data_IF_510679296749
#
_entry.id   IF_510679296749
#
_cell.length_a   1.000
_cell.length_b   1.000
_cell.length_c   1.000
_cell.angle_alpha   90.00
_cell.angle_beta   90.00
_cell.angle_gamma   90.00
#
_symmetry.space_group_name_H-M   'P 1'
#
loop_
_entity.id
_entity.type
_entity.pdbx_description
1 polymer ?
#
# COMPACT_ATOMS: atom_id res chain seq x y z
N UNK A 1 -65.57 21.86 37.11
CA UNK A 1 -66.20 21.46 37.71
C UNK A 1 -66.67 20.08 36.84
N UNK A 2 -66.94 18.95 37.55
CA UNK A 2 -67.32 17.85 37.50
C UNK A 2 -68.56 17.74 36.21
N UNK A 3 -68.86 17.07 35.63
CA UNK A 3 -69.88 15.69 35.47
C UNK A 3 -70.07 14.42 34.31
N UNK A 4 -69.51 13.21 34.75
CA UNK A 4 -69.49 12.13 34.60
C UNK A 4 -70.58 11.94 33.84
N UNK A 5 -70.63 11.07 32.59
CA UNK A 5 -72.02 10.23 32.01
C UNK A 5 -71.64 8.80 31.78
N UNK A 6 -72.25 8.41 32.57
CA UNK A 6 -72.19 6.22 32.15
C UNK A 6 -73.37 6.37 31.22
N UNK A 7 -73.34 5.41 30.12
CA UNK A 7 -74.52 4.50 29.80
C UNK A 7 -73.45 3.40 29.13
N UNK A 8 -75.08 2.74 30.11
CA UNK A 8 -74.54 1.11 29.49
C UNK A 8 -75.02 0.36 28.52
N UNK A 9 -74.70 -0.65 27.47
CA UNK A 9 -75.32 -1.52 26.95
C UNK A 9 -74.64 -2.45 26.76
N UNK A 10 -74.81 -3.95 27.32
CA UNK A 10 -75.81 -4.73 26.68
C UNK A 10 -75.43 -5.85 26.22
N UNK A 11 -75.21 -7.09 26.58
CA UNK A 11 -74.38 -7.72 26.04
C UNK A 11 -75.60 -8.74 25.11
N UNK A 12 -75.27 -9.24 23.70
CA UNK A 12 -75.67 -10.07 23.28
C UNK A 12 -74.61 -11.55 22.37
N UNK A 13 -74.87 -12.72 23.00
CA UNK A 13 -73.56 -13.49 22.18
C UNK A 13 -74.07 -14.12 21.07
N UNK A 14 -73.32 -14.09 20.33
CA UNK A 14 -73.15 -15.01 18.94
C UNK A 14 -71.63 -16.03 19.11
N UNK A 15 -71.84 -17.27 19.16
CA UNK A 15 -71.03 -18.08 19.25
C UNK A 15 -70.87 -18.55 17.82
N UNK A 16 -69.82 -18.89 17.21
CA UNK A 16 -69.24 -20.08 16.24
C UNK A 16 -67.27 -19.99 16.35
N UNK A 17 -67.56 -20.84 16.28
CA UNK A 17 -66.35 -22.34 15.51
C UNK A 17 -64.78 -21.94 15.68
N UNK A 18 -63.95 -22.57 16.60
CA UNK A 18 -62.92 -22.82 16.79
C UNK A 18 -62.37 -23.69 15.41
N UNK A 19 -61.44 -22.71 14.03
CA UNK A 19 -60.40 -23.59 13.54
C UNK A 19 -58.81 -23.61 14.22
N UNK A 20 -58.91 -24.78 14.54
CA UNK A 20 -57.74 -25.05 15.21
C UNK A 20 -56.84 -25.01 13.52
N UNK A 21 -56.19 -24.01 13.45
CA UNK A 21 -54.48 -23.88 12.46
C UNK A 21 -53.75 -24.51 12.81
N UNK A 22 -53.43 -25.79 12.58
CA UNK A 22 -51.69 -26.59 12.71
C UNK A 22 -51.11 -25.71 12.11
N UNK A 23 -50.07 -25.37 13.09
CA UNK A 23 -48.59 -24.13 12.67
C UNK A 23 -47.89 -25.35 12.36
N UNK A 24 -47.22 -25.46 10.28
CA UNK A 24 -46.45 -26.76 10.24
C UNK A 24 -44.95 -25.82 10.83
N UNK A 25 -44.15 -26.55 11.12
CA UNK A 25 -42.57 -26.72 11.42
C UNK A 25 -41.78 -25.74 10.64
N UNK A 26 -41.82 -25.12 10.60
CA UNK A 26 -40.93 -24.42 9.70
C UNK A 26 -39.41 -24.15 9.99
N UNK A 27 -39.08 -25.58 9.12
CA UNK A 27 -37.40 -25.79 9.42
C UNK A 27 -36.41 -24.62 9.46
N UNK A 28 -35.71 -23.90 10.56
CA UNK A 28 -34.56 -22.98 10.63
C UNK A 28 -33.51 -23.37 9.70
N UNK A 29 -34.22 -22.31 8.73
CA UNK A 29 -33.03 -22.66 7.38
C UNK A 29 -31.36 -22.14 8.48
N UNK A 30 -30.52 -23.37 8.55
CA UNK A 30 -29.11 -23.35 8.58
C UNK A 30 -28.75 -22.13 8.23
N UNK A 31 -28.14 -21.16 8.65
CA UNK A 31 -27.40 -20.48 7.82
C UNK A 31 -26.12 -21.00 8.42
N UNK A 32 -25.91 -21.55 7.21
CA UNK A 32 -24.31 -21.75 7.13
C UNK A 32 -23.26 -20.45 6.83
N UNK A 33 -22.97 -19.89 8.13
CA UNK A 33 -22.08 -18.62 7.78
C UNK A 33 -20.58 -19.32 7.65
N UNK A 34 -20.17 -19.62 6.17
CA UNK A 34 -19.10 -19.77 5.74
C UNK A 34 -18.14 -19.35 6.31
N UNK A 35 -17.12 -19.36 7.63
CA UNK A 35 -16.55 -18.79 8.11
C UNK A 35 -15.18 -18.20 7.45
N UNK A 36 -15.06 -17.57 6.45
CA UNK A 36 -13.93 -16.57 5.85
C UNK A 36 -12.67 -17.03 6.93
N UNK A 37 -11.57 -17.64 6.92
CA UNK A 37 -10.78 -18.46 7.59
C UNK A 37 -9.75 -16.96 7.24
N UNK A 38 -9.50 -15.61 8.73
CA UNK A 38 -8.62 -14.98 8.64
C UNK A 38 -7.20 -15.27 9.65
N UNK A 39 -6.10 -15.00 8.19
CA UNK A 39 -5.13 -15.27 8.86
C UNK A 39 -4.30 -14.14 9.18
N UNK A 40 -3.36 -14.35 10.29
CA UNK A 40 -2.73 -12.74 10.98
C UNK A 40 -1.49 -12.82 10.96
N UNK A 41 -0.69 -11.94 10.03
CA UNK A 41 0.50 -12.23 10.98
C UNK A 41 1.62 -10.68 11.07
N UNK A 42 2.19 -10.12 11.97
CA UNK A 42 3.18 -9.16 12.45
C UNK A 42 4.16 -9.18 12.02
N UNK A 43 4.57 -8.26 11.51
CA UNK A 43 6.06 -7.49 11.44
C UNK A 43 6.43 -6.24 11.96
N UNK A 44 7.77 -6.27 11.88
CA UNK A 44 8.46 -4.70 11.92
C UNK A 44 8.84 -4.31 10.81
N UNK A 45 7.72 -2.96 11.24
CA UNK A 45 7.74 -1.19 10.14
C UNK A 45 7.34 -0.44 11.16
N UNK A 46 8.23 0.24 10.53
CA UNK A 46 7.99 1.97 11.25
C UNK A 46 8.07 2.64 10.34
N UNK A 47 7.68 3.87 10.59
CA UNK A 47 7.32 4.81 9.71
C UNK A 47 6.41 5.74 10.48
N UNK A 48 6.04 6.90 9.26
CA UNK A 48 4.80 7.53 9.43
C UNK A 48 3.74 7.38 8.87
N UNK A 49 2.02 7.82 9.52
CA UNK A 49 0.78 7.46 9.01
C UNK A 49 0.21 9.18 9.13
N UNK A 50 -0.96 8.90 8.77
CA UNK A 50 -2.40 10.36 8.82
C UNK A 50 -3.52 9.53 9.17
N UNK A 51 -3.85 10.41 10.28
CA UNK A 51 -5.35 9.39 10.70
C UNK A 51 -6.18 9.82 9.56
N UNK A 52 -7.74 9.52 9.93
CA UNK A 52 -8.99 9.34 8.34
C UNK A 52 -9.02 10.98 9.15
N UNK A 53 -9.74 11.63 8.55
CA UNK A 53 -10.64 13.05 8.31
C UNK A 53 -11.66 12.95 9.48
N UNK A 54 -11.69 12.03 10.22
CA UNK A 54 -12.44 11.53 11.80
C UNK A 54 -11.46 11.28 12.93
N UNK A 55 -12.29 11.27 14.01
CA UNK A 55 -11.37 10.86 15.46
C UNK A 55 -11.58 9.07 15.16
N UNK A 56 -10.56 8.62 15.12
CA UNK A 56 -10.41 7.24 15.25
C UNK A 56 -9.86 6.42 16.55
N UNK A 57 -11.07 5.45 16.49
CA UNK A 57 -10.58 4.52 18.07
C UNK A 57 -9.06 3.52 18.19
N UNK A 58 -8.64 4.03 18.95
CA UNK A 58 -7.33 3.13 19.80
C UNK A 58 -7.35 1.81 20.13
N UNK A 59 -6.71 0.54 19.74
CA UNK A 59 -7.23 -0.46 20.56
C UNK A 59 -5.73 -0.75 21.18
N UNK A 60 -6.45 -1.81 22.13
CA UNK A 60 -4.93 -2.47 22.81
C UNK A 60 -4.27 -3.63 22.54
N UNK A 61 -4.73 -4.18 21.94
CA UNK A 61 -4.58 -5.94 20.60
C UNK A 61 -4.32 -5.42 19.31
N UNK A 62 -3.81 -5.92 18.66
CA UNK A 62 -3.67 -5.48 17.45
C UNK A 62 -4.62 -6.19 16.42
N UNK A 63 -5.43 -6.86 16.71
CA UNK A 63 -6.68 -7.56 16.24
C UNK A 63 -8.04 -6.51 16.59
N UNK A 64 -7.59 -5.54 17.19
CA UNK A 64 -9.24 -4.26 17.21
C UNK A 64 -10.02 -4.72 18.26
N UNK A 65 -9.59 -6.05 18.61
CA UNK A 65 -11.02 -6.58 19.83
C UNK A 65 -11.05 -5.78 20.60
N UNK A 66 -10.27 -4.93 21.50
CA UNK A 66 -9.65 -4.74 22.82
C UNK A 66 -10.11 -3.11 22.65
N UNK A 67 -11.02 -1.98 22.74
CA UNK A 67 -10.82 -0.73 22.61
C UNK A 67 -10.27 -0.31 23.76
N UNK A 68 -9.06 1.08 23.42
CA UNK A 68 -8.54 1.67 24.52
C UNK A 68 -9.74 2.95 25.42
N UNK A 69 -9.39 3.29 25.70
CA UNK A 69 -9.68 4.55 26.67
C UNK A 69 -9.43 6.00 25.64
N UNK A 70 -9.36 5.99 24.59
CA UNK A 70 -8.53 6.82 23.85
C UNK A 70 -8.95 7.32 22.48
N UNK A 71 -8.83 8.18 21.96
CA UNK A 71 -8.54 7.85 20.88
C UNK A 71 -7.61 9.24 20.05
N UNK A 72 -7.30 8.79 18.32
CA UNK A 72 -6.32 9.71 17.68
C UNK A 72 -7.40 10.74 17.08
N UNK A 73 -6.42 12.33 16.90
CA UNK A 73 -7.60 13.16 16.49
C UNK A 73 -7.15 13.19 14.70
N UNK A 74 -8.83 13.83 14.36
CA UNK A 74 -8.67 13.79 13.24
C UNK A 74 -7.49 14.14 12.30
N UNK A 75 -7.01 13.73 10.89
CA UNK A 75 -5.76 14.20 9.99
C UNK A 75 -4.70 14.36 11.25
N UNK A 76 -4.34 13.76 12.03
CA UNK A 76 -3.54 13.86 12.82
C UNK A 76 -1.75 12.74 12.36
N UNK A 77 -1.28 13.26 12.30
CA UNK A 77 0.17 12.24 12.05
C UNK A 77 0.73 11.75 13.27
N UNK A 78 1.30 9.80 13.60
CA UNK A 78 1.38 9.31 14.15
C UNK A 78 2.62 8.80 13.82
N UNK A 79 3.58 8.48 14.34
CA UNK A 79 4.93 7.57 14.23
C UNK A 79 4.15 5.91 14.02
N UNK A 80 4.55 5.45 13.50
CA UNK A 80 4.06 3.35 13.98
C UNK A 80 5.46 2.43 13.98
N UNK A 81 5.56 1.35 14.51
CA UNK A 81 6.50 0.73 15.06
C UNK A 81 6.28 -0.65 14.83
N UNK A 82 4.97 -0.80 14.23
CA UNK A 82 4.58 -2.51 13.69
C UNK A 82 3.55 -2.03 12.80
N UNK A 83 3.38 -3.57 12.41
CA UNK A 83 1.87 -3.45 11.78
C UNK A 83 1.42 -5.31 11.71
N UNK A 84 0.33 -5.42 11.54
CA UNK A 84 -0.62 -6.16 11.15
C UNK A 84 -1.16 -6.35 9.95
N UNK A 85 -0.96 -7.63 9.28
CA UNK A 85 -0.71 -7.88 8.20
C UNK A 85 -2.46 -8.71 7.95
N UNK A 86 -3.16 -8.55 7.34
CA UNK A 86 -4.47 -10.35 7.52
C UNK A 86 -4.79 -10.86 6.18
N UNK A 87 -4.69 -11.91 5.71
CA UNK A 87 -5.35 -12.74 4.69
C UNK A 87 -6.95 -13.29 5.19
N UNK A 88 -7.86 -12.94 4.12
CA UNK A 88 -9.06 -13.50 4.26
C UNK A 88 -9.64 -14.17 3.05
N UNK A 89 -9.05 -15.76 3.21
CA UNK A 89 -9.08 -16.72 2.11
C UNK A 89 -7.95 -16.59 1.12
N UNK A 90 -8.41 -16.70 -0.20
CA UNK A 90 -7.25 -16.16 -1.10
C UNK A 90 -7.16 -14.78 -1.54
N UNK A 91 -7.36 -13.43 -0.90
CA UNK A 91 -7.11 -12.59 -0.88
C UNK A 91 -5.85 -12.35 -0.53
N UNK A 92 -4.91 -11.10 -1.27
CA UNK A 92 -3.59 -10.69 -1.10
C UNK A 92 -3.70 -10.03 0.61
N UNK A 93 -2.21 -10.32 1.20
CA UNK A 93 -2.34 -9.85 2.71
C UNK A 93 -2.63 -8.04 2.37
N UNK A 94 -3.36 -7.84 3.71
CA UNK A 94 -4.14 -6.42 3.17
C UNK A 94 -3.57 -5.74 4.36
N UNK A 95 -2.70 -5.05 4.91
CA UNK A 95 -2.82 -3.98 6.26
C UNK A 95 -4.34 -3.63 6.57
N UNK A 96 -3.61 -4.65 8.56
CA UNK A 96 -5.48 -4.45 9.50
C UNK A 96 -4.80 -3.36 10.28
N UNK A 97 -3.85 -2.88 11.21
CA UNK A 97 -3.49 -1.99 12.22
C UNK A 97 -2.09 -1.57 12.00
N UNK A 98 -1.71 -0.46 12.88
CA UNK A 98 -0.58 -0.34 12.78
C UNK A 98 -0.11 0.20 14.51
N UNK A 99 1.05 -0.37 14.77
CA UNK A 99 1.19 -0.25 16.55
C UNK A 99 1.46 1.33 16.43
N UNK A 100 1.27 2.36 16.67
CA UNK A 100 1.29 4.20 17.06
C UNK A 100 1.48 3.81 18.51
N UNK A 101 1.47 3.38 19.15
CA UNK A 101 2.52 3.60 20.49
C UNK A 101 2.55 2.34 21.14
N UNK A 102 3.02 2.05 22.68
CA UNK A 102 3.54 0.67 23.09
C UNK A 102 1.63 0.52 23.97
N UNK A 103 1.39 -0.78 23.12
CA UNK A 103 0.38 -1.58 23.21
C UNK A 103 -0.43 -0.65 22.89
N UNK A 104 -0.93 0.12 21.72
CA UNK A 104 -1.53 0.88 21.06
C UNK A 104 -2.03 1.05 19.39
N UNK A 105 -3.14 0.37 19.12
CA UNK A 105 -3.44 -0.12 17.60
C UNK A 105 -4.14 0.64 17.09
N UNK A 106 -3.62 1.23 15.79
CA UNK A 106 -4.61 1.97 14.92
C UNK A 106 -5.06 1.15 13.67
N UNK A 107 -6.33 1.29 13.57
CA UNK A 107 -7.16 0.44 12.52
C UNK A 107 -6.79 0.97 11.23
N UNK A 108 -6.21 0.30 10.39
CA UNK A 108 -5.85 0.72 9.27
C UNK A 108 -6.75 1.24 8.24
N UNK A 109 -8.04 0.98 8.08
CA UNK A 109 -8.93 1.36 7.45
C UNK A 109 -8.93 3.05 7.41
N UNK A 110 -8.98 3.56 6.59
CA UNK A 110 -8.88 5.08 6.60
C UNK A 110 -7.76 5.87 6.96
N UNK A 111 -6.69 5.29 6.71
CA UNK A 111 -5.28 5.96 7.13
C UNK A 111 -4.88 6.34 5.77
N UNK A 112 -4.07 7.66 6.20
CA UNK A 112 -3.96 8.70 4.83
C UNK A 112 -2.82 9.05 4.96
N UNK A 113 -1.65 8.87 3.56
CA UNK A 113 -0.56 9.21 3.99
C UNK A 113 0.16 8.89 4.47
N UNK A 114 0.66 7.53 3.99
CA UNK A 114 1.72 6.14 4.56
C UNK A 114 2.89 6.58 4.37
N UNK A 115 3.84 6.30 4.75
CA UNK A 115 5.70 6.06 4.62
C UNK A 115 5.71 5.43 5.50
N UNK A 116 6.56 4.28 4.99
CA UNK A 116 7.29 2.84 5.68
C UNK A 116 9.00 3.40 5.21
N UNK A 117 9.49 3.51 6.25
CA UNK A 117 11.23 3.36 6.70
C UNK A 117 11.34 2.06 6.44
N UNK A 118 10.91 1.15 6.79
CA UNK A 118 11.56 -0.26 6.37
C UNK A 118 11.72 -0.73 5.19
N UNK A 119 12.81 -1.13 4.30
CA UNK A 119 12.96 -2.06 2.99
C UNK A 119 12.24 -2.95 3.58
N UNK A 120 11.53 -2.83 1.95
CA UNK A 120 10.88 -4.26 1.82
C UNK A 120 11.57 -4.87 0.51
N UNK A 121 11.70 -4.85 -0.53
CA UNK A 121 12.27 -5.97 -1.64
C UNK A 121 13.61 -5.09 -2.60
N UNK A 122 13.90 -5.28 -3.71
CA UNK A 122 14.50 -4.63 -4.40
C UNK A 122 14.09 -5.10 -5.80
N UNK A 123 13.99 -3.75 -6.93
CA UNK A 123 13.95 -3.83 -8.37
C UNK A 123 15.10 -3.38 -8.98
N UNK A 124 15.15 -5.18 -10.12
CA UNK A 124 16.58 -4.93 -10.83
C UNK A 124 16.18 -3.91 -11.99
N UNK A 125 17.62 -3.14 -12.14
CA UNK A 125 17.55 -2.24 -13.08
C UNK A 125 18.69 -1.41 -13.48
N UNK A 126 20.05 -1.54 -14.52
CA UNK A 126 21.00 -1.27 -14.46
C UNK A 126 20.97 0.15 -15.02
N UNK A 127 21.29 1.28 -14.71
CA UNK A 127 21.47 2.30 -14.74
C UNK A 127 22.66 3.56 -13.88
N UNK A 128 22.96 4.86 -14.14
CA UNK A 128 23.53 5.78 -13.59
C UNK A 128 22.95 6.49 -12.33
N UNK A 129 23.49 6.43 -10.88
CA UNK A 129 22.88 7.52 -10.51
C UNK A 129 23.90 8.32 -10.25
N UNK A 130 23.44 9.50 -9.95
CA UNK A 130 24.47 10.79 -9.40
C UNK A 130 24.32 11.64 -7.90
N UNK A 131 25.06 11.83 -7.19
CA UNK A 131 25.26 12.20 -5.83
C UNK A 131 24.36 13.68 -5.95
N UNK A 132 23.65 14.10 -5.26
CA UNK A 132 23.07 15.72 -5.51
C UNK A 132 23.27 16.56 -4.13
N UNK A 133 23.44 15.41 -2.63
CA UNK A 133 23.40 15.91 -1.57
C UNK A 133 24.95 16.68 -1.55
N UNK A 134 24.50 18.33 -0.85
CA UNK A 134 26.15 18.57 -0.45
C UNK A 134 26.75 18.10 0.31
N UNK A 135 26.58 17.45 1.10
CA UNK A 135 27.37 16.65 2.26
C UNK A 135 27.92 15.32 1.46
N UNK A 136 27.58 15.09 0.21
CA UNK A 136 27.35 13.19 -0.25
C UNK A 136 26.40 12.34 -0.17
N UNK A 137 27.06 11.40 -0.70
CA UNK A 137 26.07 9.88 0.07
C UNK A 137 26.77 9.02 1.14
N UNK A 138 25.99 9.09 2.38
CA UNK A 138 26.37 7.83 2.91
C UNK A 138 26.46 6.52 2.41
N UNK A 139 27.22 5.55 2.62
CA UNK A 139 27.60 4.16 1.55
C UNK A 139 27.07 3.42 3.02
N UNK A 140 26.18 2.40 3.07
CA UNK A 140 25.41 1.53 4.11
C UNK A 140 25.76 0.02 3.73
N UNK A 141 25.91 -0.89 4.04
CA UNK A 141 26.31 -2.42 3.87
C UNK A 141 25.54 -3.23 3.80
N UNK A 142 24.24 -2.94 4.28
CA UNK A 142 22.79 -3.34 4.72
C UNK A 142 21.58 -2.67 3.91
N UNK A 143 20.60 -3.55 3.50
CA UNK A 143 19.67 -2.70 2.88
C UNK A 143 18.82 -1.68 3.78
N UNK A 144 18.88 -2.01 5.31
CA UNK A 144 18.41 -1.11 6.02
C UNK A 144 18.81 0.42 6.10
N UNK A 145 19.61 0.62 5.65
CA UNK A 145 20.44 2.17 6.14
C UNK A 145 20.63 1.88 7.04
N UNK A 146 20.99 1.19 8.28
CA UNK A 146 21.72 1.22 9.72
C UNK A 146 22.64 0.89 10.07
N UNK A 147 23.78 0.36 9.04
CA UNK A 147 25.00 -0.10 9.03
C UNK A 147 25.94 0.51 8.50
N UNK A 148 26.06 2.04 8.53
CA UNK A 148 27.36 3.06 7.57
C UNK A 148 28.26 2.10 7.68
N UNK A 149 29.18 2.55 6.43
CA UNK A 149 30.28 2.03 6.06
C UNK A 149 31.61 2.88 5.94
N UNK A 150 31.28 3.89 6.50
CA UNK A 150 31.84 4.90 7.11
C UNK A 150 32.75 5.79 5.92
N UNK A 151 32.54 5.03 4.26
CA UNK A 151 32.30 5.69 3.35
C UNK A 151 31.64 6.95 2.91
N UNK A 152 32.00 8.11 2.47
CA UNK A 152 31.06 8.97 1.52
C UNK A 152 31.19 9.00 -0.20
N UNK A 153 30.01 8.92 -0.76
CA UNK A 153 30.57 9.74 -2.41
C UNK A 153 30.36 10.90 -1.84
N UNK A 154 31.32 11.64 -2.60
CA UNK A 154 30.82 12.77 -3.14
C UNK A 154 30.15 13.55 -3.61
N UNK A 155 29.61 14.55 -3.34
CA UNK A 155 28.82 15.60 -4.07
C UNK A 155 29.07 15.35 -6.22
N UNK A 156 28.07 15.05 -7.01
CA UNK A 156 28.70 15.10 -8.14
C UNK A 156 28.82 14.33 -9.01
N UNK A 157 29.22 12.87 -8.06
CA UNK A 157 29.93 11.71 -8.26
C UNK A 157 28.95 10.93 -9.25
N UNK A 158 29.24 9.82 -9.92
CA UNK A 158 28.04 9.21 -10.66
C UNK A 158 28.52 7.58 -10.71
N UNK A 159 27.60 6.87 -9.97
CA UNK A 159 27.89 5.50 -9.60
C UNK A 159 26.34 4.61 -10.40
N UNK A 160 27.29 3.42 -11.58
CA UNK A 160 26.65 2.28 -11.39
C UNK A 160 25.72 2.06 -10.73
N UNK A 161 24.38 2.04 -10.54
CA UNK A 161 24.14 0.75 -10.07
C UNK A 161 23.21 -0.58 -10.27
N UNK A 162 23.01 -1.46 -9.39
CA UNK A 162 22.28 -2.90 -10.06
C UNK A 162 20.68 -3.30 -9.63
N UNK A 163 20.60 -2.39 -8.56
CA UNK A 163 19.09 -2.34 -8.44
C UNK A 163 18.74 -1.32 -7.56
N UNK A 164 17.59 -0.74 -7.90
CA UNK A 164 16.64 -0.13 -6.84
C UNK A 164 16.27 -0.69 -5.32
N UNK A 165 16.26 -0.07 -4.22
CA UNK A 165 15.97 -0.39 -3.19
C UNK A 165 14.84 -0.38 -3.06
N UNK A 166 13.42 -0.91 -2.44
CA UNK A 166 12.10 -0.55 -2.17
C UNK A 166 11.88 -0.57 -0.36
N UNK A 167 10.82 0.07 -0.27
CA UNK A 167 9.82 0.45 1.22
C UNK A 167 9.13 -0.77 1.08
N UNK A 168 8.45 -1.21 2.15
CA UNK A 168 7.22 -1.85 1.85
C UNK A 168 6.04 -1.29 1.09
N UNK A 169 6.04 -0.10 0.99
CA UNK A 169 5.04 0.05 0.37
C UNK A 169 5.46 0.33 -1.29
N UNK A 170 6.21 -0.53 -1.77
CA UNK A 170 7.20 -0.40 -3.29
C UNK A 170 7.52 1.15 -3.31
N UNK A 171 7.86 1.72 -2.35
CA UNK A 171 8.57 3.50 -2.56
C UNK A 171 10.13 3.43 -3.10
N UNK A 172 10.65 3.63 -4.16
CA UNK A 172 11.82 3.48 -3.98
C UNK A 172 12.48 4.41 -2.69
N UNK A 173 13.23 3.84 -2.38
CA UNK A 173 14.41 4.44 -1.07
C UNK A 173 15.66 4.33 -1.18
N UNK A 174 16.30 3.94 -1.95
CA UNK A 174 17.83 4.15 -2.62
C UNK A 174 17.81 2.94 -4.22
N UNK A 175 19.60 3.01 -3.64
CA UNK A 175 20.29 2.29 -4.98
C UNK A 175 21.56 1.51 -4.22
N UNK A 176 21.48 0.12 -4.95
CA UNK A 176 23.07 -0.60 -5.02
C UNK A 176 24.19 -0.02 -5.87
N UNK A 177 24.79 0.52 -5.46
CA UNK A 177 25.82 1.01 -6.20
C UNK A 177 27.16 0.28 -6.23
N UNK A 178 27.61 -0.82 -5.48
CA UNK A 178 28.33 -1.50 -5.33
C UNK A 178 28.03 -2.90 -4.65
N UNK A 179 28.99 -4.13 -4.61
CA UNK A 179 28.63 -5.10 -4.05
C UNK A 179 28.33 -5.29 -2.42
N UNK A 180 27.35 -5.34 -2.20
CA UNK A 180 26.64 -4.72 -0.74
C UNK A 180 26.67 -3.38 -0.35
N UNK A 181 26.70 -2.82 -1.20
CA UNK A 181 27.27 -0.99 -0.78
C UNK A 181 25.68 -0.33 -1.62
N UNK A 182 25.23 0.19 -0.74
CA UNK A 182 23.63 1.10 -0.91
C UNK A 182 23.93 2.22 -0.13
N UNK A 183 23.18 3.35 -1.38
CA UNK A 183 22.85 4.77 -0.78
C UNK A 183 21.54 5.14 -0.84
N UNK A 184 20.99 5.91 -0.09
CA UNK A 184 19.66 6.85 -0.19
C UNK A 184 19.06 6.78 -1.39
N UNK A 185 17.92 7.21 -1.36
CA UNK A 185 17.74 7.81 -2.44
C UNK A 185 17.17 9.57 -2.42
N UNK A 186 16.89 9.92 -0.84
CA UNK A 186 17.33 11.16 -0.78
C UNK A 186 18.93 11.66 -1.32
N UNK A 187 19.90 11.11 -0.96
CA UNK A 187 21.38 11.41 -1.22
C UNK A 187 21.39 11.62 -3.19
N UNK A 188 20.77 10.40 -3.84
CA UNK A 188 21.72 10.48 -5.02
C UNK A 188 20.29 10.12 -5.72
N UNK A 189 19.97 11.07 -7.25
CA UNK A 189 19.17 10.93 -8.17
C UNK A 189 19.87 9.93 -10.05
N UNK A 190 18.75 9.05 -10.37
CA UNK A 190 18.98 8.85 -11.44
C UNK A 190 19.42 10.06 -12.59
N UNK A 191 20.64 9.40 -13.21
CA UNK A 191 21.16 10.74 -14.23
C UNK A 191 19.90 10.21 -15.79
N UNK A 192 19.54 11.36 -15.98
CA UNK A 192 18.36 11.13 -16.67
C UNK A 192 19.09 11.26 -18.21
N UNK A 193 18.69 10.26 -19.29
CA UNK A 193 19.35 10.10 -20.51
C UNK A 193 18.67 9.36 -21.34
N UNK A 194 19.01 10.20 -22.42
CA UNK A 194 18.16 10.12 -23.97
C UNK A 194 18.69 8.48 -24.60
N UNK A 195 17.68 7.31 -25.28
CA UNK A 195 18.24 6.68 -25.33
C UNK A 195 17.44 5.70 -26.50
N UNK A 196 17.51 4.59 -26.65
CA UNK A 196 16.27 3.79 -27.21
C UNK A 196 15.95 2.39 -27.07
N UNK A 197 14.79 2.31 -26.50
CA UNK A 197 14.28 1.19 -26.09
C UNK A 197 13.86 0.11 -27.24
N UNK A 198 14.01 -1.15 -27.08
CA UNK A 198 13.55 -1.42 -27.96
C UNK A 198 12.99 -2.73 -27.40
N UNK A 199 11.20 -2.69 -28.22
CA UNK A 199 10.08 -3.96 -27.40
C UNK A 199 10.84 -5.34 -27.60
N UNK A 200 10.66 -5.77 -26.63
CA UNK A 200 10.94 -7.65 -26.41
C UNK A 200 9.79 -8.28 -27.72
N UNK A 201 9.76 -9.23 -28.21
CA UNK A 201 9.06 -10.15 -29.00
C UNK A 201 7.63 -10.15 -28.52
N UNK A 202 7.24 -10.22 -27.49
CA UNK A 202 6.15 -10.30 -26.92
C UNK A 202 5.30 -8.29 -26.79
N UNK A 203 6.01 -7.56 -27.63
CA UNK A 203 5.84 -6.07 -27.18
C UNK A 203 6.09 -5.05 -25.65
N UNK A 204 5.56 -3.97 -25.92
CA UNK A 204 5.31 -3.78 -24.68
C UNK A 204 4.14 -2.70 -24.45
N UNK A 205 3.79 -2.50 -23.06
CA UNK A 205 2.59 -1.78 -23.07
C UNK A 205 3.43 -0.55 -22.66
N UNK A 206 2.53 0.59 -23.55
CA UNK A 206 2.62 2.00 -23.11
C UNK A 206 1.30 2.62 -22.27
N UNK A 207 2.02 2.78 -20.81
CA UNK A 207 0.97 3.37 -19.63
C UNK A 207 1.28 5.21 -19.49
N UNK A 208 0.33 5.17 -18.66
CA UNK A 208 0.25 6.85 -18.78
C UNK A 208 1.06 7.12 -16.97
N UNK A 209 1.13 8.43 -16.62
CA UNK A 209 1.68 8.37 -15.72
C UNK A 209 0.93 7.62 -14.20
N UNK A 210 -0.69 7.81 -13.80
CA UNK A 210 -1.32 6.64 -13.21
C UNK A 210 -1.11 4.84 -13.64
N UNK A 211 -0.48 4.72 -14.25
CA UNK A 211 0.19 3.03 -15.00
C UNK A 211 -0.90 2.10 -15.60
N UNK A 212 -2.29 3.26 -16.31
CA UNK A 212 -3.41 2.73 -17.10
C UNK A 212 -3.00 2.65 -18.83
N UNK A 213 -2.22 1.03 -19.02
CA UNK A 213 -2.86 0.91 -20.13
C UNK A 213 -2.91 1.63 -21.43
N UNK A 214 -2.68 2.46 -22.29
CA UNK A 214 -3.27 3.04 -23.29
C UNK A 214 -2.97 2.18 -24.84
N UNK A 215 -2.11 2.06 -25.10
CA UNK A 215 -1.83 0.77 -26.24
C UNK A 215 -0.58 -0.03 -25.78
N UNK A 216 -0.16 -1.08 -27.12
CA UNK A 216 0.54 -1.49 -27.42
C UNK A 216 1.59 -1.71 -28.16
N UNK A 217 2.98 -1.60 -27.87
CA UNK A 217 3.65 -1.66 -29.18
C UNK A 217 4.31 -3.38 -29.71
N UNK A 218 4.48 -3.12 -30.91
CA UNK A 218 4.03 -4.55 -31.90
C UNK A 218 6.41 -4.86 -31.00
N UNK A 219 6.33 -5.74 -31.26
CA UNK A 219 7.91 -6.70 -30.49
C UNK A 219 8.71 -6.16 -32.00
N UNK A 220 10.20 -6.13 -31.12
CA UNK A 220 11.05 -5.04 -32.43
C UNK A 220 10.97 -4.13 -32.54
N UNK A 221 10.06 -3.52 -32.48
CA UNK A 221 10.17 -1.49 -32.54
C UNK A 221 10.78 -1.02 -31.46
N UNK A 222 11.37 0.17 -32.20
CA UNK A 222 12.35 1.13 -31.53
C UNK A 222 11.92 2.58 -31.34
N UNK A 223 12.00 2.56 -29.97
CA UNK A 223 11.30 4.02 -29.57
C UNK A 223 12.13 4.96 -28.83
N UNK A 224 12.45 6.18 -29.18
CA UNK A 224 13.26 7.03 -28.60
C UNK A 224 12.70 7.70 -27.19
N UNK A 225 13.86 7.49 -26.04
CA UNK A 225 13.50 7.67 -25.04
C UNK A 225 13.74 9.10 -24.09
N UNK A 226 13.75 9.51 -23.72
CA UNK A 226 14.20 10.92 -22.79
C UNK A 226 13.97 10.63 -21.70
N UNK A 227 13.78 9.90 -20.44
CA UNK A 227 14.19 9.70 -19.24
C UNK A 227 13.83 8.68 -18.83
N UNK A 228 14.21 8.10 -17.54
CA UNK A 228 13.84 7.11 -16.65
C UNK A 228 13.40 7.74 -15.44
N UNK A 229 12.05 7.01 -15.28
CA UNK A 229 11.50 7.14 -13.70
C UNK A 229 11.02 5.62 -13.36
N UNK A 230 11.04 5.90 -11.66
CA UNK A 230 10.47 4.92 -10.83
C UNK A 230 8.73 5.09 -10.49
N UNK A 231 8.28 4.04 -10.71
CA UNK A 231 6.76 4.03 -10.39
C UNK A 231 6.60 2.76 -10.59
N UNK A 232 4.90 2.24 -9.90
CA UNK A 232 3.97 1.36 -9.55
C UNK A 232 5.26 0.04 -9.83
N UNK A 233 6.18 0.36 -8.47
CA UNK A 233 7.11 -0.95 -8.36
C UNK A 233 8.34 -1.21 -9.69
N UNK A 234 8.48 0.00 -10.70
CA UNK A 234 9.32 -0.53 -11.77
C UNK A 234 9.68 0.57 -12.32
N UNK A 235 10.87 0.11 -13.03
CA UNK A 235 11.62 1.51 -13.86
C UNK A 235 11.10 1.58 -15.18
N UNK A 236 10.53 2.50 -15.58
CA UNK A 236 10.29 3.17 -16.99
C UNK A 236 10.95 4.15 -17.75
N UNK A 237 10.46 3.64 -19.07
CA UNK A 237 11.51 4.43 -19.70
C UNK A 237 10.27 5.76 -20.75
N UNK A 238 10.36 7.09 -20.23
CA UNK A 238 9.51 7.98 -20.99
C UNK A 238 9.80 7.87 -22.69
N UNK A 239 8.46 7.45 -23.53
CA UNK A 239 8.84 7.18 -25.11
C UNK A 239 7.50 8.55 -25.83
N UNK A 240 6.88 9.63 -25.31
CA UNK A 240 6.31 10.62 -25.29
C UNK A 240 5.95 11.11 -24.26
N UNK A 241 5.19 11.93 -24.06
CA UNK A 241 4.61 12.98 -23.12
C UNK A 241 3.70 12.35 -22.56
N UNK A 242 4.03 12.07 -20.96
CA UNK A 242 3.35 11.52 -20.16
C UNK A 242 2.89 9.80 -20.97
N UNK A 243 3.71 9.47 -21.16
CA UNK A 243 3.70 8.12 -21.71
C UNK A 243 5.17 7.31 -21.76
N UNK A 244 4.88 6.12 -21.00
CA UNK A 244 5.89 5.46 -20.46
C UNK A 244 5.82 3.66 -20.64
N UNK A 245 7.40 3.44 -20.91
CA UNK A 245 7.08 1.68 -21.38
C UNK A 245 8.21 0.98 -20.01
N UNK A 246 7.80 -0.07 -19.63
CA UNK A 246 8.25 -0.74 -18.55
C UNK A 246 10.03 -1.40 -18.85
N UNK A 247 10.90 -0.70 -18.30
CA UNK A 247 12.61 -1.14 -18.82
C UNK A 247 12.44 -2.92 -18.76
N UNK A 248 11.70 -3.49 -18.48
CA UNK A 248 11.59 -4.94 -18.17
C UNK A 248 10.83 -5.69 -19.18
N UNK A 249 10.30 -4.93 -19.93
CA UNK A 249 9.62 -5.26 -21.35
C UNK A 249 10.50 -5.19 -22.95
N UNK A 250 12.06 -4.80 -22.68
CA UNK A 250 12.32 -4.63 -23.81
C UNK A 250 13.77 -5.08 -23.26
N UNK A 251 14.94 -4.11 -23.90
CA UNK A 251 16.05 -3.47 -23.68
C UNK A 251 16.60 -2.06 -24.56
N UNK A 252 17.36 -1.41 -23.76
CA UNK A 252 17.57 -0.12 -23.94
C UNK A 252 19.20 0.27 -24.29
N UNK A 253 19.49 1.01 -25.02
CA UNK A 253 20.64 1.67 -25.56
C UNK A 253 20.33 2.89 -25.55
N UNK A 254 21.66 3.93 -24.21
CA UNK A 254 22.01 5.38 -23.70
C UNK A 254 22.45 5.71 -25.44
N UNK A 255 21.77 7.16 -26.08
CA UNK A 255 22.57 7.73 -26.98
C UNK A 255 22.94 8.49 -26.54
N UNK A 256 24.73 8.87 -27.55
CA UNK A 256 25.61 9.51 -26.92
C UNK A 256 24.85 11.49 -27.24
#
# INVERSE_FOLDING_TARGET
MKKSFVVLFGAVLLSFGAVVVAAQPVSAATNVTSSVTEKFSQSDDFGVLTAPDYSQQLYTDAKLTKPANRTVPASSRWRYTAVLGVIRGNDPERTYSYRVATNLWLPAEGVRFLTSYQPGTSVWHHDIVQVNNNAGARVYSDLTFKKPTGRVLPKGSRWQFARGVTNRLDELIGYQVGTNEFVLESDASIVQRRGVFTAQKGGADIVNGPGTVQRKVAGGSRWRTTSVTFMHNRFYYQIATYLWVDSNLGTWMPQK
#
